data_IF_435838952017
#
_entry.id   IF_435838952017
#
_cell.length_a   1.000
_cell.length_b   1.000
_cell.length_c   1.000
_cell.angle_alpha   90.00
_cell.angle_beta   90.00
_cell.angle_gamma   90.00
#
_symmetry.space_group_name_H-M   'P 1'
#
loop_
_entity.id
_entity.type
_entity.pdbx_description
1 polymer ?
#
# COMPACT_ATOMS: atom_id res chain seq x y z
N UNK A 1 -10.68 4.10 4.65
CA UNK A 1 -9.60 4.09 3.83
C UNK A 1 -9.79 5.45 3.51
N UNK A 2 -8.76 6.11 2.61
CA UNK A 2 -8.71 7.23 1.36
C UNK A 2 -8.88 6.45 -0.08
N UNK A 3 -9.95 6.92 -0.93
CA UNK A 3 -9.82 7.23 -2.31
C UNK A 3 -8.91 8.01 -3.27
N UNK A 4 -8.18 7.01 -3.58
CA UNK A 4 -6.87 7.81 -4.53
C UNK A 4 -7.33 7.46 -6.23
N UNK A 5 -7.50 8.13 -6.93
CA UNK A 5 -7.99 8.52 -8.45
C UNK A 5 -6.91 7.83 -8.98
N UNK A 6 -7.28 6.73 -10.05
CA UNK A 6 -6.60 6.48 -11.24
C UNK A 6 -5.42 7.84 -12.17
N UNK A 7 -4.22 7.15 -12.86
CA UNK A 7 -3.77 7.98 -13.14
C UNK A 7 -2.13 8.03 -13.81
N UNK A 8 -1.48 8.65 -13.74
CA UNK A 8 -0.27 8.38 -14.47
C UNK A 8 0.83 9.14 -13.41
N UNK A 9 1.70 8.14 -12.92
CA UNK A 9 2.63 9.35 -12.03
C UNK A 9 4.12 9.00 -12.06
N UNK A 10 4.78 9.70 -11.48
CA UNK A 10 6.23 9.40 -11.77
C UNK A 10 6.43 8.97 -9.98
N UNK A 11 7.33 7.62 -10.29
CA UNK A 11 7.84 6.77 -9.20
C UNK A 11 9.31 6.44 -9.71
N UNK A 12 9.69 6.04 -8.38
CA UNK A 12 11.28 6.19 -8.30
C UNK A 12 11.67 7.24 -7.56
N UNK A 13 13.49 7.67 -7.60
CA UNK A 13 14.24 8.30 -6.93
C UNK A 13 15.13 8.09 -7.69
N UNK A 14 16.40 9.30 -7.42
CA UNK A 14 17.60 9.42 -7.61
C UNK A 14 18.64 9.27 -6.73
N UNK A 15 18.32 8.98 -5.48
CA UNK A 15 18.97 8.83 -4.04
C UNK A 15 19.92 7.59 -3.78
N UNK A 16 19.35 6.20 -3.34
CA UNK A 16 19.79 4.91 -3.32
C UNK A 16 19.35 4.18 -4.86
N UNK A 17 20.32 3.45 -4.56
CA UNK A 17 20.34 2.29 -6.48
C UNK A 17 18.90 2.02 -6.60
N UNK A 18 18.80 0.86 -5.53
CA UNK A 18 17.25 0.59 -5.58
C UNK A 18 15.90 1.57 -6.00
N UNK A 19 16.19 3.10 -5.69
CA UNK A 19 15.16 3.37 -5.91
C UNK A 19 15.16 4.07 -7.72
N UNK A 20 15.98 3.95 -8.35
CA UNK A 20 16.40 4.51 -9.48
C UNK A 20 15.74 3.67 -10.73
N UNK A 21 15.93 3.81 -11.69
CA UNK A 21 15.06 5.28 -12.06
C UNK A 21 14.17 5.90 -11.98
N UNK A 22 13.49 7.35 -11.50
CA UNK A 22 12.55 7.71 -11.61
C UNK A 22 11.97 7.90 -13.02
N UNK A 23 10.42 6.86 -13.09
CA UNK A 23 9.64 6.38 -14.28
C UNK A 23 8.29 6.42 -14.09
N UNK A 24 7.24 6.27 -15.31
CA UNK A 24 6.20 6.59 -14.91
C UNK A 24 5.18 5.27 -14.59
N UNK A 25 4.29 5.50 -14.31
CA UNK A 25 3.54 4.33 -13.73
C UNK A 25 2.18 4.73 -13.76
N UNK A 26 1.14 3.60 -14.30
CA UNK A 26 0.01 4.46 -15.01
C UNK A 26 -0.86 2.84 -13.57
N UNK A 27 -1.81 3.72 -13.21
CA UNK A 27 -2.53 3.58 -11.99
C UNK A 27 -3.77 3.53 -12.12
N UNK A 28 -4.30 2.16 -11.78
CA UNK A 28 -6.25 2.22 -11.42
C UNK A 28 -6.34 2.47 -10.11
N UNK A 29 -7.44 3.34 -10.36
CA UNK A 29 -8.08 4.03 -8.60
C UNK A 29 -8.26 2.79 -7.96
N UNK A 30 -7.64 3.22 -6.47
CA UNK A 30 -8.05 2.08 -5.33
C UNK A 30 -7.74 2.53 -4.20
N UNK A 31 -8.10 2.11 -2.72
CA UNK A 31 -8.01 2.89 -2.09
C UNK A 31 -6.98 2.27 -0.93
N UNK A 32 -6.42 3.60 -0.10
CA UNK A 32 -5.59 3.07 0.95
C UNK A 32 -6.09 3.44 2.41
N UNK A 33 -5.65 2.78 3.45
CA UNK A 33 -5.68 2.93 4.86
C UNK A 33 -4.54 4.52 4.69
N UNK A 34 -5.63 5.56 5.82
CA UNK A 34 -5.19 6.70 6.32
C UNK A 34 -4.54 6.41 7.53
N UNK A 35 -3.97 5.87 8.06
CA UNK A 35 -3.36 5.42 9.00
C UNK A 35 -2.89 3.98 9.17
N UNK A 36 -1.99 3.63 9.96
CA UNK A 36 -1.31 2.13 10.00
C UNK A 36 -2.12 1.45 10.70
N UNK A 37 -1.83 0.09 10.69
CA UNK A 37 -2.77 -0.87 11.31
C UNK A 37 -2.29 -0.80 12.43
N UNK A 38 -3.12 -1.15 13.28
CA UNK A 38 -2.71 -0.82 14.92
C UNK A 38 -2.45 -2.07 15.78
N UNK A 39 -1.98 -2.24 16.25
CA UNK A 39 -1.68 -3.72 17.35
C UNK A 39 -3.23 -4.27 17.77
N UNK A 40 -4.23 -3.21 18.01
CA UNK A 40 -5.63 -4.13 18.59
C UNK A 40 -5.83 -4.36 17.46
N UNK A 41 -6.47 -3.61 16.32
CA UNK A 41 -6.18 -4.54 15.04
C UNK A 41 -6.03 -5.74 14.17
N UNK A 42 -4.45 -6.03 14.52
CA UNK A 42 -3.63 -6.83 14.16
C UNK A 42 -4.06 -8.01 15.32
N UNK A 43 -3.95 -8.01 16.53
CA UNK A 43 -4.49 -8.92 17.56
C UNK A 43 -6.39 -9.71 17.49
N UNK A 44 -7.56 -8.44 16.68
CA UNK A 44 -8.30 -8.99 16.13
C UNK A 44 -8.75 -9.76 15.47
N UNK A 45 -7.47 -10.08 14.40
CA UNK A 45 -7.07 -10.68 12.82
C UNK A 45 -6.40 -11.86 13.72
N UNK A 46 -5.36 -11.52 14.54
CA UNK A 46 -4.51 -12.95 15.03
C UNK A 46 -5.37 -13.68 15.71
N UNK A 47 -6.08 -13.41 16.50
CA UNK A 47 -7.40 -14.48 17.76
C UNK A 47 -8.19 -15.16 16.10
N UNK A 48 -8.49 -14.80 15.50
CA UNK A 48 -9.53 -15.35 14.63
C UNK A 48 -9.03 -16.90 13.87
N UNK A 49 -10.07 -17.66 14.28
CA UNK A 49 -10.04 -18.93 14.10
C UNK A 49 -10.50 -19.49 12.78
N UNK A 50 -10.67 -18.41 11.68
CA UNK A 50 -11.43 -19.13 10.49
C UNK A 50 -10.33 -18.19 9.52
N UNK A 51 -9.45 -17.78 9.72
CA UNK A 51 -8.27 -16.97 9.01
C UNK A 51 -7.70 -18.01 7.79
N UNK A 52 -8.63 -17.61 6.49
CA UNK A 52 -7.60 -18.62 5.29
C UNK A 52 -6.40 -17.44 4.64
N UNK A 53 -5.41 -17.78 5.07
CA UNK A 53 -3.80 -17.51 4.43
C UNK A 53 -3.79 -18.36 3.13
N UNK A 54 -3.92 -17.63 1.89
CA UNK A 54 -3.36 -18.18 0.97
C UNK A 54 -1.94 -18.34 1.05
#
# INVERSE_FOLDING_TARGET
MVAIPGGSFVMGGEGFDDEKPKHRVDLSSYYMGKYPVTQEQWYAIAKATELKVN
#
